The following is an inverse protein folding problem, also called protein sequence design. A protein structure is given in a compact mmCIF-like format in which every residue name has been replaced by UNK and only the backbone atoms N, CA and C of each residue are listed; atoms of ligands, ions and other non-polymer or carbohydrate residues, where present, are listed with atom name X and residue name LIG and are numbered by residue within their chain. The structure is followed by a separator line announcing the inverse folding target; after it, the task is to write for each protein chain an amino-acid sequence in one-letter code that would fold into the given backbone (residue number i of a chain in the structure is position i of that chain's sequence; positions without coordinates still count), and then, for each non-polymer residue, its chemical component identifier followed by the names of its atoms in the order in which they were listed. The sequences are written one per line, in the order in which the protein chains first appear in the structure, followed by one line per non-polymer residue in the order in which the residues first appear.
data_IF_650038056089
#
_entry.id   IF_650038056089
#
_cell.length_a   1.000
_cell.length_b   1.000
_cell.length_c   1.000
_cell.angle_alpha   90.00
_cell.angle_beta   90.00
_cell.angle_gamma   90.00
#
_symmetry.space_group_name_H-M   'P 1'
#
loop_
_entity.id
_entity.type
_entity.pdbx_description
1 polymer ?
#
# COMPACT_ATOMS: atom_id res chain seq x y z
N UNK A 1 -15.19 -24.20 -39.07
CA UNK A 1 -15.55 -23.27 -38.15
C UNK A 1 -16.68 -22.61 -38.71
N UNK A 2 -17.64 -21.98 -38.57
CA UNK A 2 -18.43 -21.44 -38.91
C UNK A 2 -18.48 -19.98 -38.29
N UNK A 3 -18.41 -18.95 -39.27
CA UNK A 3 -18.64 -17.19 -38.77
C UNK A 3 -19.71 -17.27 -38.23
N UNK A 4 -20.26 -16.78 -36.94
CA UNK A 4 -21.25 -16.10 -36.78
C UNK A 4 -21.75 -14.82 -36.90
N UNK A 5 -22.35 -14.99 -38.04
CA UNK A 5 -23.11 -13.56 -38.53
C UNK A 5 -24.01 -12.91 -37.75
N UNK A 6 -23.69 -11.58 -37.41
CA UNK A 6 -24.43 -10.61 -36.61
C UNK A 6 -25.16 -10.20 -37.59
N UNK A 7 -26.39 -9.87 -37.63
CA UNK A 7 -27.02 -8.79 -38.62
C UNK A 7 -27.28 -7.28 -37.67
N UNK A 8 -26.52 -6.06 -38.78
CA UNK A 8 -26.42 -5.20 -38.16
C UNK A 8 -28.16 -4.35 -38.31
N UNK A 9 -28.58 -4.57 -37.18
CA UNK A 9 -30.20 -3.42 -37.09
C UNK A 9 -29.92 -2.06 -36.17
N UNK A 10 -29.57 -1.30 -37.17
CA UNK A 10 -30.13 0.49 -37.19
C UNK A 10 -31.66 0.26 -36.70
N UNK A 11 -31.98 0.17 -35.64
CA UNK A 11 -33.56 0.84 -35.55
C UNK A 11 -33.38 2.41 -35.43
N UNK A 12 -33.49 2.83 -36.11
CA UNK A 12 -33.93 4.79 -35.47
C UNK A 12 -34.86 4.66 -34.39
N UNK A 13 -34.54 4.81 -33.45
CA UNK A 13 -35.77 5.36 -32.59
C UNK A 13 -36.69 5.94 -32.64
N UNK A 14 -38.19 6.20 -32.42
CA UNK A 14 -39.27 7.41 -32.56
C UNK A 14 -39.01 8.10 -31.21
N UNK A 15 -38.84 9.87 -31.05
CA UNK A 15 -38.72 10.43 -30.26
C UNK A 15 -40.18 10.56 -29.65
N UNK A 16 -40.50 10.25 -28.34
CA UNK A 16 -41.86 9.94 -27.57
C UNK A 16 -41.13 10.72 -26.09
N UNK A 17 -41.32 11.63 -25.61
CA UNK A 17 -41.66 12.31 -24.15
C UNK A 17 -41.68 11.27 -23.12
N UNK A 18 -41.10 10.36 -22.39
CA UNK A 18 -41.73 9.88 -21.52
C UNK A 18 -41.28 10.46 -20.72
N UNK A 19 -41.99 11.13 -19.91
CA UNK A 19 -42.19 11.30 -18.57
C UNK A 19 -41.24 10.95 -17.46
N UNK A 20 -40.39 10.37 -16.70
CA UNK A 20 -39.67 9.74 -15.94
C UNK A 20 -39.65 10.15 -14.53
N UNK A 21 -40.95 10.12 -13.72
CA UNK A 21 -41.25 10.42 -12.15
C UNK A 21 -39.89 10.04 -11.57
N UNK A 22 -38.99 10.76 -10.86
CA UNK A 22 -37.86 10.36 -10.25
C UNK A 22 -39.08 10.30 -8.57
N UNK A 23 -38.94 8.99 -8.90
CA UNK A 23 -39.00 8.53 -7.08
C UNK A 23 -37.73 8.68 -6.56
N UNK A 24 -38.25 9.39 -5.26
CA UNK A 24 -36.86 9.47 -4.25
C UNK A 24 -36.77 8.06 -3.31
N UNK A 25 -35.62 7.82 -3.09
CA UNK A 25 -35.31 6.74 -1.61
C UNK A 25 -35.11 5.33 -2.21
N UNK A 26 -34.21 4.74 -2.88
CA UNK A 26 -33.70 3.49 -2.77
C UNK A 26 -32.32 3.86 -2.33
N UNK A 27 -32.17 3.60 -0.74
CA UNK A 27 -31.23 3.09 0.14
C UNK A 27 -30.35 1.97 -0.63
N UNK A 28 -29.42 2.83 -1.52
CA UNK A 28 -28.37 1.64 -1.86
C UNK A 28 -27.74 0.85 -0.91
N UNK A 29 -27.74 0.34 -0.45
CA UNK A 29 -27.39 -1.01 0.44
C UNK A 29 -27.33 -2.20 -0.52
N UNK A 30 -26.02 -1.93 -0.85
CA UNK A 30 -25.48 -2.88 -1.96
C UNK A 30 -25.64 -4.36 -1.32
N UNK A 31 -26.18 -5.48 -2.03
CA UNK A 31 -26.06 -6.91 -1.54
C UNK A 31 -24.71 -7.34 -1.47
N UNK A 32 -24.60 -7.90 0.09
CA UNK A 32 -22.86 -8.29 -0.12
C UNK A 32 -23.38 -9.39 -1.07
N UNK A 33 -22.35 -9.34 -2.32
CA UNK A 33 -22.09 -10.84 -3.06
C UNK A 33 -20.91 -11.50 -2.33
N UNK A 34 -21.41 -12.57 -1.61
CA UNK A 34 -21.08 -14.14 -1.44
C UNK A 34 -19.62 -14.63 -2.29
N UNK A 35 -18.39 -14.75 -1.50
CA UNK A 35 -17.41 -15.24 -2.41
C UNK A 35 -17.69 -16.57 -2.68
N UNK A 36 -17.40 -16.90 -4.11
CA UNK A 36 -16.96 -18.50 -3.80
C UNK A 36 -16.04 -18.72 -3.24
N UNK A 37 -16.31 -20.57 -2.51
CA UNK A 37 -15.64 -21.54 -2.29
C UNK A 37 -14.08 -21.42 -2.72
N UNK A 38 -12.84 -21.48 -2.26
CA UNK A 38 -11.48 -21.25 -2.91
C UNK A 38 -11.38 -23.18 -3.05
N UNK A 39 -11.13 -23.13 -4.46
CA UNK A 39 -10.85 -23.96 -5.43
C UNK A 39 -9.76 -24.58 -4.77
N UNK A 40 -9.02 -24.44 -4.45
CA UNK A 40 -7.42 -25.03 -4.11
C UNK A 40 -7.57 -25.57 -2.62
N UNK A 41 -7.36 -27.02 -1.97
CA UNK A 41 -7.33 -27.31 -1.02
C UNK A 41 -6.08 -26.59 0.07
N UNK A 42 -5.86 -27.11 1.06
CA UNK A 42 -5.11 -26.90 2.03
C UNK A 42 -3.88 -27.36 1.47
N UNK A 43 -2.52 -26.73 1.62
CA UNK A 43 -1.05 -27.32 1.16
C UNK A 43 -0.57 -28.71 1.86
N UNK A 44 -0.25 -29.77 1.71
CA UNK A 44 0.08 -30.42 2.68
C UNK A 44 0.73 -30.48 3.46
N UNK A 45 1.27 -28.94 4.16
CA UNK A 45 1.42 -28.03 5.31
C UNK A 45 0.57 -28.74 5.96
N UNK A 46 -0.74 -28.12 5.69
CA UNK A 46 -1.92 -28.22 6.51
C UNK A 46 -2.47 -26.05 6.68
N UNK A 47 -1.62 -25.73 5.70
CA UNK A 47 -2.16 -24.24 5.49
C UNK A 47 -3.14 -24.00 4.28
N UNK A 48 -4.07 -22.99 4.48
CA UNK A 48 -5.39 -22.67 3.50
C UNK A 48 -5.13 -21.13 3.92
N UNK A 49 -4.71 -20.09 2.77
CA UNK A 49 -4.28 -20.84 1.56
C UNK A 49 -3.26 -21.00 0.88
N UNK A 50 -2.29 -21.74 -0.07
CA UNK A 50 -1.15 -22.05 -0.16
C UNK A 50 -0.36 -20.92 -0.48
N UNK A 51 -0.32 -20.09 -0.03
CA UNK A 51 0.48 -18.60 -0.53
C UNK A 51 0.67 -17.99 1.18
N UNK A 52 -0.02 -18.60 2.40
CA UNK A 52 0.08 -18.49 3.55
C UNK A 52 1.48 -18.70 4.10
N UNK A 53 1.55 -20.00 3.38
CA UNK A 53 2.36 -21.46 4.26
C UNK A 53 3.85 -20.56 3.78
N UNK A 54 4.46 -21.07 4.72
CA UNK A 54 6.04 -20.47 4.65
C UNK A 54 7.00 -21.09 3.98
N UNK A 55 6.41 -22.38 3.77
CA UNK A 55 7.31 -23.68 3.34
C UNK A 55 7.31 -23.59 1.54
N UNK A 56 5.67 -23.55 1.17
CA UNK A 56 5.30 -23.29 -0.41
C UNK A 56 5.33 -22.14 -0.92
N UNK A 57 5.23 -21.09 -0.08
CA UNK A 57 5.60 -19.56 -0.52
C UNK A 57 6.78 -19.12 -0.06
N UNK A 58 7.73 -20.02 0.42
CA UNK A 58 9.39 -19.98 0.06
C UNK A 58 9.87 -19.79 -1.73
N UNK A 59 11.14 -18.43 -1.73
CA UNK A 59 12.14 -19.40 -3.00
C UNK A 59 13.26 -19.95 -2.38
N UNK A 60 14.24 -20.40 -3.00
CA UNK A 60 15.74 -21.09 -2.59
C UNK A 60 16.16 -19.98 -1.99
N UNK A 61 16.03 -18.78 -1.67
CA UNK A 61 17.11 -17.63 -1.31
C UNK A 61 16.06 -17.12 -0.02
N UNK A 62 15.26 -17.86 0.16
CA UNK A 62 15.11 -17.57 1.75
C UNK A 62 13.67 -16.36 2.09
N UNK A 63 13.39 -16.16 1.08
CA UNK A 63 12.00 -15.04 1.39
C UNK A 63 11.20 -15.79 0.06
N UNK A 64 9.73 -14.85 0.68
CA UNK A 64 8.79 -15.27 -0.46
C UNK A 64 8.83 -14.64 -1.96
N UNK A 65 8.60 -15.71 -2.84
CA UNK A 65 8.48 -15.67 -4.27
C UNK A 65 8.31 -14.72 -4.97
N UNK A 66 7.14 -13.94 -4.20
CA UNK A 66 6.50 -12.58 -4.51
C UNK A 66 7.34 -11.51 -4.48
N UNK A 67 8.40 -11.62 -3.24
CA UNK A 67 9.13 -10.32 -2.41
C UNK A 67 10.38 -10.51 -2.92
N UNK A 68 11.12 -11.62 -3.82
CA UNK A 68 12.02 -12.37 -4.07
C UNK A 68 12.73 -11.72 -5.51
N UNK A 69 13.94 -10.35 -5.43
CA UNK A 69 14.41 -9.73 -6.42
C UNK A 69 15.49 -10.63 -7.18
N UNK A 70 16.08 -11.76 -6.58
CA UNK A 70 16.69 -12.63 -7.67
C UNK A 70 15.92 -13.51 -8.33
N UNK A 71 14.70 -14.08 -8.11
CA UNK A 71 13.53 -14.76 -8.17
C UNK A 71 12.73 -13.84 -9.53
N UNK A 72 12.78 -12.73 -9.95
CA UNK A 72 12.09 -11.71 -10.42
C UNK A 72 10.82 -11.95 -10.08
N UNK A 73 10.53 -11.64 -8.72
CA UNK A 73 9.65 -11.55 -8.29
C UNK A 73 8.31 -10.71 -8.30
N UNK A 74 6.84 -10.76 -8.63
CA UNK A 74 6.04 -9.86 -8.96
C UNK A 74 5.78 -8.69 -8.02
N UNK A 75 6.48 -8.27 -6.94
CA UNK A 75 6.20 -7.54 -6.57
C UNK A 75 7.31 -6.62 -7.01
N UNK A 76 8.49 -7.00 -7.79
CA UNK A 76 9.41 -6.05 -8.08
C UNK A 76 9.11 -5.77 -9.97
N UNK A 77 9.74 -4.51 -10.84
CA UNK A 77 9.59 -4.01 -11.53
C UNK A 77 11.06 -4.12 -12.41
N UNK A 78 11.02 -3.81 -13.57
CA UNK A 78 12.39 -4.41 -14.57
C UNK A 78 13.61 -2.73 -14.17
N UNK A 79 13.24 -2.09 -13.49
CA UNK A 79 13.98 -0.91 -12.92
C UNK A 79 14.63 -1.47 -11.49
N UNK A 80 14.46 -2.68 -10.87
CA UNK A 80 14.49 -3.20 -9.82
C UNK A 80 14.20 -2.27 -8.50
N UNK A 81 12.92 -2.05 -8.53
CA UNK A 81 12.45 -1.55 -7.59
C UNK A 81 11.12 -1.80 -7.38
N UNK A 82 10.43 -1.55 -6.22
CA UNK A 82 9.51 -1.98 -5.43
C UNK A 82 8.34 -1.64 -6.82
N UNK A 83 7.29 -2.06 -7.54
CA UNK A 83 6.43 -1.49 -8.53
C UNK A 83 5.58 -0.69 -8.18
N UNK A 84 4.87 -1.21 -7.06
CA UNK A 84 4.07 0.03 -6.04
C UNK A 84 4.52 1.76 -5.95
N UNK A 85 5.85 1.26 -5.88
CA UNK A 85 6.85 2.72 -5.84
C UNK A 85 7.78 2.95 -6.50
N UNK A 86 7.67 2.65 -7.73
CA UNK A 86 8.09 2.58 -8.68
C UNK A 86 7.55 3.72 -9.71
N UNK A 87 8.49 4.59 -9.81
CA UNK A 87 7.75 6.74 -10.79
C UNK A 87 7.68 5.92 -11.92
N UNK A 88 8.82 5.54 -12.72
CA UNK A 88 8.99 5.31 -13.92
C UNK A 88 7.83 4.20 -14.88
N UNK A 89 7.37 3.31 -13.47
CA UNK A 89 5.96 2.52 -13.78
C UNK A 89 4.55 3.14 -13.17
N UNK A 90 4.65 4.31 -13.16
CA UNK A 90 3.40 5.26 -12.78
C UNK A 90 2.95 4.23 -11.67
N UNK A 91 3.71 3.60 -10.35
CA UNK A 91 3.33 2.41 -9.22
C UNK A 91 2.30 2.99 -8.63
N UNK A 92 1.45 2.21 -7.96
CA UNK A 92 -0.07 2.84 -7.66
C UNK A 92 0.29 3.88 -6.31
N UNK A 93 1.29 3.58 -5.63
CA UNK A 93 1.84 4.75 -4.40
C UNK A 93 2.69 5.86 -4.94
N UNK A 94 2.57 5.98 -6.00
CA UNK A 94 3.11 7.71 -6.57
C UNK A 94 1.58 8.40 -7.43
N UNK A 95 1.48 9.46 -6.73
CA UNK A 95 0.92 10.70 -6.76
C UNK A 95 1.45 11.41 -8.57
N UNK A 96 0.43 12.10 -8.86
CA UNK A 96 0.72 13.12 -10.40
C UNK A 96 2.26 13.56 -9.81
N UNK A 97 2.60 14.27 -8.37
CA UNK A 97 3.35 15.00 -8.10
C UNK A 97 4.57 14.47 -7.80
N UNK A 98 4.98 12.70 -8.53
CA UNK A 98 5.62 12.41 -8.50
C UNK A 98 6.42 12.12 -7.17
N UNK A 99 5.56 11.80 -6.12
CA UNK A 99 6.16 11.85 -4.35
C UNK A 99 5.22 10.63 -4.27
N UNK A 100 5.43 9.96 -2.89
CA UNK A 100 4.90 8.91 -2.00
C UNK A 100 3.19 9.72 -1.80
N UNK A 101 1.79 9.07 -2.35
CA UNK A 101 0.71 8.97 -2.32
C UNK A 101 0.58 9.73 -1.21
N UNK A 102 0.90 8.73 0.05
CA UNK A 102 0.54 8.82 1.45
C UNK A 102 1.83 10.15 2.24
N UNK A 103 2.39 10.13 1.40
CA UNK A 103 3.17 11.76 1.85
C UNK A 103 3.30 12.71 0.95
N UNK A 104 2.56 12.81 -0.07
CA UNK A 104 2.06 13.65 -0.78
C UNK A 104 1.26 14.82 -0.12
N UNK A 105 1.88 16.01 0.45
CA UNK A 105 1.05 17.58 0.82
C UNK A 105 0.29 17.59 0.16
N UNK A 106 -0.12 17.85 -0.97
CA UNK A 106 -1.01 18.78 -1.94
C UNK A 106 -1.89 17.56 -1.92
N UNK A 107 -1.67 16.04 -2.08
CA UNK A 107 -2.48 15.16 -2.34
C UNK A 107 -3.15 14.54 -0.63
N UNK A 108 -3.20 15.57 0.13
CA UNK A 108 -3.59 15.15 1.28
C UNK A 108 -3.17 13.83 1.94
N UNK A 109 -2.25 13.25 1.52
CA UNK A 109 -1.32 11.88 2.01
C UNK A 109 -1.59 11.38 3.58
N UNK A 110 -1.94 10.30 3.76
CA UNK A 110 -2.68 9.71 4.86
C UNK A 110 -1.24 10.30 6.31
N UNK A 111 -0.26 10.15 5.76
CA UNK A 111 0.88 10.57 6.68
C UNK A 111 0.90 11.91 7.44
N UNK A 112 0.45 12.62 6.18
CA UNK A 112 0.74 14.06 6.72
C UNK A 112 -0.55 15.28 7.60
N UNK A 113 0.01 15.61 8.21
CA UNK A 113 -1.14 16.56 8.64
C UNK A 113 -1.80 17.48 8.37
N UNK A 114 -2.55 18.38 9.15
CA UNK A 114 -2.98 19.98 8.65
C UNK A 114 -1.97 20.75 9.14
N UNK A 115 -0.98 20.49 9.55
CA UNK A 115 0.17 21.53 9.60
C UNK A 115 1.21 21.01 8.70
N UNK A 116 0.73 20.25 8.01
CA UNK A 116 1.93 20.05 6.58
C UNK A 116 3.29 19.38 7.11
N UNK A 117 3.34 18.41 8.19
CA UNK A 117 4.27 18.22 8.50
C UNK A 117 3.81 16.38 8.78
N UNK A 118 4.63 15.71 8.65
CA UNK A 118 4.26 13.78 9.02
C UNK A 118 3.47 13.70 10.21
N UNK A 119 2.58 13.51 10.22
CA UNK A 119 1.72 13.10 11.58
C UNK A 119 2.36 12.20 12.64
N UNK A 120 3.65 11.17 12.48
CA UNK A 120 4.54 10.69 13.38
C UNK A 120 4.95 11.56 14.03
N UNK A 121 5.71 12.76 13.47
CA UNK A 121 6.94 13.78 13.85
C UNK A 121 6.22 14.96 14.41
N UNK A 122 4.47 15.26 14.07
CA UNK A 122 3.99 16.31 14.46
C UNK A 122 4.15 16.45 16.26
N UNK A 123 4.49 17.84 16.45
CA UNK A 123 4.51 18.00 17.72
C UNK A 123 2.69 18.44 18.32
N UNK A 124 2.05 19.44 17.32
CA UNK A 124 0.84 19.65 17.57
C UNK A 124 -0.15 18.53 17.66
N UNK A 125 -0.21 17.48 16.90
CA UNK A 125 -1.10 16.40 16.92
C UNK A 125 -0.54 15.31 17.99
N UNK A 126 0.43 15.52 18.71
CA UNK A 126 0.93 14.30 19.59
C UNK A 126 1.44 13.10 18.66
N UNK A 127 2.89 13.34 17.83
CA UNK A 127 2.61 12.19 16.92
C UNK A 127 3.91 10.97 17.50
N UNK A 128 3.31 10.12 17.28
CA UNK A 128 4.06 8.67 18.18
C UNK A 128 5.36 8.83 18.26
N UNK A 129 5.97 9.26 17.19
CA UNK A 129 7.29 9.49 16.97
C UNK A 129 7.76 10.64 17.78
N UNK A 130 6.95 11.34 18.71
CA UNK A 130 7.58 12.40 20.02
C UNK A 130 7.46 11.88 20.93
N UNK A 131 8.35 11.98 22.09
CA UNK A 131 8.37 11.54 23.55
C UNK A 131 7.77 12.45 24.34
N UNK A 132 7.24 12.26 25.62
CA UNK A 132 6.85 13.18 26.55
C UNK A 132 7.88 14.43 26.49
N UNK A 133 9.54 14.54 26.40
CA UNK A 133 9.77 15.48 26.38
C UNK A 133 10.27 16.33 25.41
N UNK A 134 8.85 16.23 24.69
CA UNK A 134 8.57 16.81 23.27
C UNK A 134 10.41 17.01 22.35
N UNK A 135 10.55 15.80 22.33
CA UNK A 135 12.11 15.45 21.07
C UNK A 135 11.72 14.34 20.28
N UNK A 136 12.16 13.82 19.36
CA UNK A 136 12.19 12.65 18.68
C UNK A 136 12.62 11.35 19.64
N UNK A 137 11.58 10.33 19.37
CA UNK A 137 11.72 9.64 20.31
C UNK A 137 13.16 8.27 20.18
N UNK A 138 13.27 8.37 18.97
CA UNK A 138 14.47 7.33 18.51
C UNK A 138 15.73 8.51 18.44
N UNK A 139 15.63 9.82 19.19
CA UNK A 139 17.28 11.00 19.29
C UNK A 139 17.09 11.30 21.13
N UNK A 140 16.01 10.80 21.61
CA UNK A 140 15.56 11.40 23.23
C UNK A 140 16.41 10.55 23.85
N UNK A 141 17.74 11.76 24.70
CA UNK A 141 18.45 10.73 25.46
C UNK A 141 17.77 9.94 26.50
N UNK A 142 16.93 10.63 27.47
CA UNK A 142 15.93 10.32 28.58
C UNK A 142 15.39 9.26 28.42
N UNK A 143 14.60 8.82 27.05
CA UNK A 143 13.83 8.02 26.82
C UNK A 143 15.19 6.57 26.05
N UNK A 144 16.49 6.55 26.22
CA UNK A 144 17.37 5.75 25.92
C UNK A 144 17.17 5.57 24.12
N UNK A 145 16.57 6.40 22.98
CA UNK A 145 16.46 6.38 22.05
C UNK A 145 17.27 5.50 21.17
N UNK A 146 16.53 4.72 19.94
CA UNK A 146 17.44 3.63 19.63
C UNK A 146 18.55 4.36 18.46
N UNK A 147 19.14 5.59 18.48
CA UNK A 147 19.83 6.36 17.97
C UNK A 147 20.69 6.66 18.92
N UNK A 148 20.42 6.42 20.62
CA UNK A 148 21.13 6.93 21.39
C UNK A 148 22.08 5.67 21.36
N UNK A 149 23.70 6.07 21.58
CA UNK A 149 24.18 4.70 22.12
C UNK A 149 24.70 4.70 23.63
N UNK A 150 25.52 3.61 24.38
CA UNK A 150 25.87 3.30 25.37
C UNK A 150 26.59 4.83 26.03
N UNK A 151 27.04 5.32 25.19
CA UNK A 151 28.01 6.51 25.75
C UNK A 151 27.10 7.67 25.73
N UNK A 152 25.77 7.93 25.59
CA UNK A 152 24.94 8.88 26.19
C UNK A 152 24.95 9.93 24.68
N UNK A 153 25.44 9.63 23.66
CA UNK A 153 25.47 10.63 22.42
C UNK A 153 24.55 9.85 20.91
N UNK A 154 24.58 10.87 20.20
CA UNK A 154 23.91 10.10 18.81
C UNK A 154 24.79 9.34 18.10
N UNK A 155 24.71 8.20 17.82
CA UNK A 155 25.44 6.71 17.20
C UNK A 155 26.05 6.91 16.05
N UNK A 156 25.39 7.78 15.27
CA UNK A 156 25.81 8.41 13.85
C UNK A 156 27.26 9.42 14.34
N UNK A 157 26.93 10.24 15.43
CA UNK A 157 27.81 11.50 15.97
C UNK A 157 29.11 10.67 16.56
N UNK A 158 29.03 9.32 17.63
CA UNK A 158 29.76 8.85 18.64
C UNK A 158 31.00 8.38 17.55
N UNK A 159 32.04 9.18 18.26
CA UNK A 159 33.68 8.78 17.62
C UNK A 159 34.31 7.35 17.83
N UNK A 160 33.37 6.29 18.87
CA UNK A 160 33.56 4.93 19.17
C UNK A 160 32.57 4.22 18.55
N UNK A 161 31.36 4.73 17.98
CA UNK A 161 30.29 3.73 17.58
C UNK A 161 30.49 4.01 16.41
N UNK A 162 31.25 4.90 15.93
CA UNK A 162 31.13 5.89 13.88
C UNK A 162 32.00 5.32 13.54
N UNK A 163 33.11 4.07 13.58
CA UNK A 163 33.90 3.50 13.25
C UNK A 163 34.23 2.27 13.03
N UNK A 164 32.90 1.80 12.13
CA UNK A 164 32.19 0.65 11.67
C UNK A 164 32.02 0.29 10.23
#
# INVERSE_FOLDING_TARGET
MPAIWRPNVSRVLPDVDVEVGVTEDASSKGTKRKRAPPTKGPCEHGVKPRSRCKLCSACPHGKRRYHCKECGGAAFCEHGRERSKCKECGGASICEHGRERCRCKECGGSQMCEHGRERRYCKECGGSGICEHGRERSKCKECGGSQICEHGCQRSKCKECGRG
#
